data_IF_498196486352
#
_entry.id   IF_498196486352
#
_cell.length_a   1.000
_cell.length_b   1.000
_cell.length_c   1.000
_cell.angle_alpha   90.00
_cell.angle_beta   90.00
_cell.angle_gamma   90.00
#
_symmetry.space_group_name_H-M   'P 1'
#
loop_
_entity.id
_entity.type
_entity.pdbx_description
1 polymer ?
#
# COMPACT_ATOMS: atom_id res chain seq x y z
N UNK A 1 -9.36 -5.76 2.44
CA UNK A 1 -9.52 -4.22 3.14
C UNK A 1 -8.93 -3.55 1.93
N UNK A 2 -9.63 -2.21 2.19
CA UNK A 2 -9.45 -0.75 1.15
C UNK A 2 -8.80 0.43 1.63
N UNK A 3 -8.01 0.72 1.92
CA UNK A 3 -7.51 2.03 2.82
C UNK A 3 -7.35 3.11 1.75
N UNK A 4 -7.51 4.16 2.39
CA UNK A 4 -7.58 5.62 1.42
C UNK A 4 -7.33 6.85 2.04
N UNK A 5 -5.00 7.18 1.37
CA UNK A 5 -4.79 8.08 2.06
C UNK A 5 -6.01 9.09 1.64
N UNK A 6 -5.48 11.01 1.96
CA UNK A 6 -6.57 12.16 1.71
C UNK A 6 -5.34 13.11 1.36
N UNK A 7 -5.53 14.32 0.65
CA UNK A 7 -4.59 15.19 0.73
C UNK A 7 -4.05 15.71 1.85
N UNK A 8 -5.28 15.86 2.39
CA UNK A 8 -4.65 16.43 4.26
C UNK A 8 -3.03 15.45 4.71
N UNK A 9 -2.90 14.48 3.84
CA UNK A 9 -1.75 14.21 4.41
C UNK A 9 -0.27 15.13 4.46
N UNK A 10 -0.50 16.19 3.13
CA UNK A 10 0.37 17.64 3.32
C UNK A 10 0.92 18.19 4.68
N UNK A 11 -0.53 17.78 5.75
CA UNK A 11 -0.16 18.60 6.60
C UNK A 11 -0.26 17.63 8.11
N UNK A 12 0.59 16.19 7.73
CA UNK A 12 0.40 15.03 9.25
C UNK A 12 2.05 15.79 9.33
N UNK A 13 2.46 15.73 10.57
CA UNK A 13 3.36 15.49 11.45
C UNK A 13 3.85 13.97 11.29
N UNK A 14 5.19 13.77 11.65
CA UNK A 14 5.18 11.99 12.17
C UNK A 14 4.44 11.41 13.02
N UNK A 15 4.07 12.23 13.85
CA UNK A 15 3.42 11.87 15.23
C UNK A 15 2.06 10.81 14.74
N UNK A 16 2.00 12.01 14.09
CA UNK A 16 0.37 11.78 13.52
C UNK A 16 0.12 10.93 12.32
N UNK A 17 1.12 10.62 11.58
CA UNK A 17 1.48 9.56 10.55
C UNK A 17 1.22 8.37 11.30
N UNK A 18 2.15 8.02 12.53
CA UNK A 18 2.48 7.12 12.96
C UNK A 18 0.95 6.49 13.85
N UNK A 19 0.33 7.65 14.76
CA UNK A 19 -1.19 7.22 14.81
C UNK A 19 -1.70 6.61 14.11
N UNK A 20 -1.83 6.74 12.66
CA UNK A 20 -2.65 6.42 11.39
C UNK A 20 -2.11 4.97 11.01
N UNK A 21 -1.01 4.90 11.65
CA UNK A 21 -0.45 3.44 11.13
C UNK A 21 -0.68 2.28 12.40
N UNK A 22 -1.09 3.19 13.33
CA UNK A 22 -1.09 2.04 14.99
C UNK A 22 -2.39 2.05 14.40
N UNK A 23 -3.68 2.80 14.20
CA UNK A 23 -4.85 2.44 13.96
C UNK A 23 -4.42 1.66 12.33
N UNK A 24 -4.60 1.33 11.18
CA UNK A 24 -4.29 1.02 10.53
C UNK A 24 -3.96 -0.82 10.77
N UNK A 25 -2.49 -0.84 11.80
CA UNK A 25 -2.32 -2.09 12.43
C UNK A 25 -3.39 -2.50 13.15
N UNK A 26 -4.02 -1.80 13.89
CA UNK A 26 -5.12 -2.54 15.02
C UNK A 26 -6.39 -2.92 13.78
N UNK A 27 -7.05 -2.12 13.14
CA UNK A 27 -7.50 -3.01 11.78
C UNK A 27 -7.14 -4.33 11.60
N UNK A 28 -5.87 -4.22 10.93
CA UNK A 28 -5.12 -5.79 10.82
C UNK A 28 -5.08 -6.89 11.52
N UNK A 29 -5.02 -6.58 12.72
CA UNK A 29 -4.57 -7.32 13.70
C UNK A 29 -6.31 -8.02 14.14
N UNK A 30 -7.62 -7.00 14.13
CA UNK A 30 -8.55 -7.68 14.75
C UNK A 30 -9.26 -8.36 13.32
N UNK A 31 -9.41 -8.25 11.99
CA UNK A 31 -10.15 -8.56 11.45
C UNK A 31 -9.28 -9.64 10.05
N UNK A 32 -7.50 -10.16 10.65
CA UNK A 32 -6.84 -11.33 10.19
C UNK A 32 -7.81 -12.44 10.23
N UNK A 33 -7.38 -13.46 9.79
CA UNK A 33 -6.47 -13.42 8.50
C UNK A 33 -6.99 -12.39 7.15
N UNK A 34 -6.38 -11.21 6.16
CA UNK A 34 -7.65 -10.86 5.10
C UNK A 34 -7.04 -11.86 3.49
N UNK A 35 -7.81 -12.04 2.70
CA UNK A 35 -7.63 -12.56 1.46
C UNK A 35 -6.39 -11.55 0.31
N UNK A 36 -6.73 -10.44 0.73
CA UNK A 36 -6.23 -9.27 0.42
C UNK A 36 -6.24 -8.25 0.88
N UNK A 37 -5.41 -6.84 0.44
CA UNK A 37 -5.59 -5.77 0.88
C UNK A 37 -5.42 -4.78 -1.00
N UNK A 38 -5.80 -3.64 -1.22
CA UNK A 38 -5.99 -2.76 -1.63
C UNK A 38 -5.74 -1.07 -0.92
N UNK A 39 -4.60 -0.46 -1.28
CA UNK A 39 -4.13 0.94 -0.80
C UNK A 39 -4.01 1.87 -1.89
N UNK A 40 -4.79 3.11 -1.74
CA UNK A 40 -4.63 3.99 -2.70
C UNK A 40 -3.99 5.09 -1.63
N UNK A 41 -2.86 5.52 -2.54
CA UNK A 41 -2.32 6.32 -1.90
C UNK A 41 -1.92 8.00 -3.24
N UNK A 42 -2.80 7.74 -4.36
CA UNK A 42 -2.54 8.77 -4.88
C UNK A 42 -2.31 10.34 -4.76
N UNK A 43 -3.03 10.37 -3.43
CA UNK A 43 -3.21 11.65 -2.79
C UNK A 43 -2.68 11.69 -1.45
N UNK A 44 -1.09 11.32 -1.75
CA UNK A 44 -0.71 10.66 -0.18
C UNK A 44 1.28 11.38 -0.60
N UNK A 45 1.12 13.00 0.03
CA UNK A 45 1.84 14.09 -0.03
C UNK A 45 2.66 14.52 0.98
N UNK A 46 2.55 13.34 2.23
CA UNK A 46 3.69 13.32 3.47
C UNK A 46 4.80 12.91 2.81
N UNK A 47 6.23 13.13 3.51
CA UNK A 47 7.30 12.93 2.76
C UNK A 47 7.92 11.62 4.56
N UNK A 48 7.77 10.99 4.19
CA UNK A 48 7.96 9.51 5.33
C UNK A 48 9.78 9.67 5.04
N UNK A 49 10.25 9.47 5.93
CA UNK A 49 11.50 9.55 6.07
C UNK A 49 12.45 8.42 6.61
N UNK A 50 13.46 7.56 5.91
CA UNK A 50 13.83 6.07 5.98
C UNK A 50 13.59 5.52 7.09
N UNK A 51 13.49 6.33 8.54
CA UNK A 51 13.22 5.55 9.96
C UNK A 51 12.22 5.27 10.15
N UNK A 52 11.42 6.51 9.55
CA UNK A 52 10.04 6.30 9.55
C UNK A 52 9.41 5.29 8.71
N UNK A 53 9.72 5.22 7.47
CA UNK A 53 9.36 3.76 6.39
C UNK A 53 10.13 2.49 7.18
N UNK A 54 11.40 2.52 7.93
CA UNK A 54 11.80 1.16 8.48
C UNK A 54 10.69 0.92 10.06
N UNK A 55 10.44 1.85 10.43
CA UNK A 55 8.75 1.90 11.55
C UNK A 55 7.83 1.16 11.51
N UNK A 56 7.60 1.66 10.18
CA UNK A 56 5.88 1.44 9.29
C UNK A 56 5.99 0.11 9.15
N UNK A 57 7.12 -0.31 8.28
CA UNK A 57 7.42 -2.18 7.87
C UNK A 57 7.12 -2.93 9.14
N UNK A 58 7.87 -2.84 9.97
CA UNK A 58 7.82 -3.22 11.30
C UNK A 58 6.35 -3.32 11.90
N UNK A 59 5.52 -2.31 12.07
CA UNK A 59 4.78 -2.16 12.29
C UNK A 59 3.18 -3.30 11.62
N UNK A 60 3.34 -3.63 10.28
CA UNK A 60 2.87 -4.48 9.01
C UNK A 60 2.54 -5.41 9.18
N UNK A 61 4.65 -5.85 8.91
CA UNK A 61 4.72 -7.11 7.89
C UNK A 61 4.08 -8.19 8.47
N UNK A 62 3.90 -8.57 9.84
CA UNK A 62 3.46 -9.47 10.45
C UNK A 62 1.88 -9.69 10.21
N UNK A 63 0.88 -8.68 9.72
CA UNK A 63 -0.21 -9.17 9.23
C UNK A 63 -0.79 -8.66 7.57
N UNK A 64 0.15 -8.40 6.76
CA UNK A 64 0.20 -8.14 5.27
C UNK A 64 -0.54 -9.28 4.93
N UNK A 65 -1.62 -9.53 3.92
CA UNK A 65 -2.72 -10.49 3.41
C UNK A 65 -1.42 -10.87 2.07
N UNK A 66 -1.55 -11.88 1.76
CA UNK A 66 -0.79 -12.85 0.74
C UNK A 66 -1.01 -11.91 -1.09
N UNK A 67 -1.49 -10.81 -0.96
CA UNK A 67 -2.06 -10.23 -2.55
C UNK A 67 -2.70 -9.07 -1.68
N UNK A 68 -1.71 -7.89 -2.23
CA UNK A 68 -1.68 -6.53 -1.93
C UNK A 68 -1.48 -5.65 -3.47
N UNK A 69 -2.37 -5.04 -3.34
CA UNK A 69 -2.56 -3.75 -4.78
C UNK A 69 -2.32 -2.14 -3.76
N UNK A 70 -1.71 -1.49 -4.80
CA UNK A 70 -1.29 -0.17 -4.73
C UNK A 70 -1.33 0.78 -5.54
N UNK A 71 -2.15 1.61 -5.46
CA UNK A 71 -2.56 2.74 -6.36
C UNK A 71 -1.44 3.77 -5.91
N UNK A 72 -0.71 3.89 -7.02
CA UNK A 72 0.20 5.69 -6.89
C UNK A 72 -0.65 6.45 -7.74
N UNK A 73 0.44 7.55 -7.52
CA UNK A 73 0.48 8.62 -8.57
C UNK A 73 1.35 7.70 -9.83
N UNK A 74 0.62 8.56 -10.95
CA UNK A 74 1.01 7.45 -12.38
C UNK A 74 2.59 7.95 -12.91
N UNK A 75 3.00 9.26 -12.55
CA UNK A 75 4.30 9.31 -12.42
C UNK A 75 5.11 8.09 -11.58
N UNK A 76 4.80 7.49 -11.02
CA UNK A 76 5.66 6.53 -9.85
C UNK A 76 5.25 5.19 -10.15
N UNK A 77 4.57 4.89 -11.12
CA UNK A 77 4.32 3.49 -11.58
C UNK A 77 5.38 2.63 -12.40
N UNK A 78 6.11 3.80 -12.83
CA UNK A 78 6.83 2.63 -13.70
C UNK A 78 8.06 2.68 -12.87
N UNK A 79 8.80 3.43 -11.92
CA UNK A 79 9.87 3.55 -11.44
C UNK A 79 9.83 2.52 -10.38
N UNK A 80 8.32 1.79 -9.68
CA UNK A 80 8.10 1.27 -8.88
C UNK A 80 8.65 -0.10 -9.47
N UNK A 81 7.88 0.03 -10.83
CA UNK A 81 7.39 -1.21 -11.53
C UNK A 81 9.16 -1.99 -11.97
N UNK A 82 9.82 -1.47 -12.07
CA UNK A 82 11.21 -1.46 -12.60
C UNK A 82 12.16 -1.98 -11.19
N UNK A 83 11.37 -1.48 -9.98
CA UNK A 83 11.99 -1.29 -8.69
C UNK A 83 11.75 -2.58 -8.47
N UNK A 84 10.46 -3.65 -8.10
CA UNK A 84 9.76 -4.66 -8.03
C UNK A 84 10.62 -5.56 -9.36
N UNK A 85 11.31 -5.33 -10.11
CA UNK A 85 11.61 -6.25 -10.96
C UNK A 85 13.10 -6.47 -10.90
N UNK A 86 13.85 -5.17 -10.71
CA UNK A 86 15.11 -5.64 -9.65
C UNK A 86 15.09 -6.69 -8.47
N UNK A 87 13.88 -6.23 -7.73
CA UNK A 87 14.02 -7.34 -6.22
C UNK A 87 13.61 -8.68 -6.39
N UNK A 88 13.30 -9.16 -7.45
CA UNK A 88 13.01 -10.59 -7.43
C UNK A 88 12.12 -11.62 -6.66
N UNK A 89 10.88 -11.20 -6.24
CA UNK A 89 9.60 -11.98 -5.64
C UNK A 89 9.80 -12.85 -4.72
N UNK A 90 9.59 -12.22 -3.71
CA UNK A 90 8.55 -13.15 -2.84
C UNK A 90 6.95 -12.40 -2.04
N UNK A 91 6.95 -11.45 -2.41
CA UNK A 91 5.85 -10.70 -2.20
C UNK A 91 4.74 -10.34 -3.51
N UNK A 92 3.39 -10.65 -3.05
CA UNK A 92 2.86 -10.53 -4.42
C UNK A 92 1.90 -9.01 -4.11
N UNK A 93 3.02 -7.69 -4.19
CA UNK A 93 2.69 -6.51 -3.95
C UNK A 93 2.63 -6.01 -5.51
N UNK A 94 1.63 -5.29 -6.23
CA UNK A 94 1.25 -4.65 -7.17
C UNK A 94 0.87 -3.45 -7.29
N UNK A 95 1.80 -2.56 -8.18
CA UNK A 95 1.60 -1.39 -8.37
C UNK A 95 0.08 -1.05 -9.59
N UNK A 96 -0.49 0.74 -9.56
CA UNK A 96 -1.17 0.47 -10.71
C UNK A 96 -1.24 2.07 -10.49
N UNK A 97 -1.68 2.43 -11.59
CA UNK A 97 -2.07 4.25 -12.17
C UNK A 97 -3.56 4.52 -11.45
N UNK A 98 -4.19 3.74 -11.60
CA UNK A 98 -5.31 3.57 -11.40
C UNK A 98 -6.20 2.43 -10.51
N UNK A 99 -7.66 2.73 -10.03
CA UNK A 99 -8.44 2.03 -8.69
C UNK A 99 -8.66 1.40 -9.55
N UNK A 100 -9.22 1.36 -10.32
CA UNK A 100 -10.42 -0.10 -11.46
C UNK A 100 -9.61 -1.49 -11.96
N UNK A 101 -8.48 -1.09 -12.73
CA UNK A 101 -7.52 -2.11 -12.75
C UNK A 101 -6.76 -2.83 -11.27
N UNK A 102 -7.04 -2.28 -10.41
CA UNK A 102 -5.66 -2.57 -9.07
C UNK A 102 -6.65 -3.52 -8.48
N UNK A 103 -8.51 -3.25 -8.80
CA UNK A 103 -9.45 -4.18 -8.53
C UNK A 103 -9.53 -5.03 -8.97
N UNK A 104 -9.60 -5.27 -10.48
CA UNK A 104 -10.16 -6.59 -11.24
C UNK A 104 -8.83 -7.26 -11.20
N UNK A 105 -7.27 -7.11 -10.99
CA UNK A 105 -6.32 -7.69 -10.65
C UNK A 105 -6.22 -8.39 -9.29
N UNK A 106 -6.66 -7.61 -8.23
CA UNK A 106 -6.87 -8.51 -6.63
C UNK A 106 -8.15 -9.18 -6.74
N UNK A 107 -9.01 -9.45 -7.54
CA UNK A 107 -9.81 -10.01 -7.39
C UNK A 107 -9.79 -11.02 -8.09
N UNK A 108 -8.80 -11.38 -9.28
CA UNK A 108 -8.92 -12.16 -9.80
C UNK A 108 -9.45 -12.09 -11.53
N UNK A 109 -9.77 -11.28 -11.75
CA UNK A 109 -10.54 -10.71 -13.02
C UNK A 109 -10.45 -10.74 -13.86
N UNK A 110 -8.70 -10.81 -14.39
CA UNK A 110 -7.55 -10.60 -15.15
C UNK A 110 -8.88 -10.98 -16.66
N UNK A 111 -8.97 -10.86 -17.86
CA UNK A 111 -9.38 -10.87 -19.19
C UNK A 111 -8.17 -11.65 -19.42
N UNK A 112 -8.16 -12.66 -19.01
CA UNK A 112 -6.82 -13.60 -20.37
C UNK A 112 -7.05 -12.97 -21.45
N UNK A 113 -6.06 -12.12 -21.92
CA UNK A 113 -5.98 -11.91 -23.40
C UNK A 113 -4.87 -12.35 -24.41
#
# INVERSE_FOLDING_TARGET
>A
MISKWTPNTLHLTIDQYKEEILAVRQVFINHYPFACNLSLNQDFYFVIDPATQEWTAQQLNDYLPPKSAVVVAAEFVAQLSIEQTVQDMETAVKYFDNEPEAREWLIGKEKVS
#
